data_IF_746077762548
#
_entry.id   IF_746077762548
#
_cell.length_a   1.000
_cell.length_b   1.000
_cell.length_c   1.000
_cell.angle_alpha   90.00
_cell.angle_beta   90.00
_cell.angle_gamma   90.00
#
_symmetry.space_group_name_H-M   'P 1'
#
loop_
_entity.id
_entity.type
_entity.pdbx_description
1 polymer ?
#
# COMPACT_ATOMS: atom_id res chain seq x y z
N UNK A 1 -16.70 -22.95 -10.82
CA UNK A 1 -15.93 -21.64 -9.81
C UNK A 1 -16.64 -21.81 -8.71
N UNK A 2 -15.20 -22.34 -7.85
CA UNK A 2 -16.33 -22.69 -6.50
C UNK A 2 -16.63 -21.53 -5.88
N UNK A 3 -17.36 -21.51 -4.48
CA UNK A 3 -17.97 -20.41 -4.32
C UNK A 3 -16.21 -19.77 -3.07
N UNK A 4 -15.66 -19.93 -2.88
CA UNK A 4 -14.25 -19.72 -2.21
C UNK A 4 -13.89 -18.83 -3.30
N UNK A 5 -13.56 -19.68 -4.81
CA UNK A 5 -12.53 -19.01 -5.84
C UNK A 5 -13.82 -17.75 -6.29
N UNK A 6 -14.59 -17.74 -6.35
CA UNK A 6 -15.42 -16.42 -6.75
C UNK A 6 -15.24 -15.47 -5.60
N UNK A 7 -15.31 -15.50 -4.17
CA UNK A 7 -15.11 -15.07 -2.76
C UNK A 7 -13.25 -14.40 -3.35
N UNK A 8 -12.39 -15.25 -3.39
CA UNK A 8 -11.13 -14.88 -3.84
C UNK A 8 -10.95 -13.26 -5.24
N UNK A 9 -11.65 -13.97 -6.01
CA UNK A 9 -11.64 -13.10 -7.14
C UNK A 9 -11.57 -12.05 -6.87
N UNK A 10 -13.44 -12.02 -6.60
CA UNK A 10 -14.21 -10.69 -5.95
C UNK A 10 -12.86 -9.73 -5.30
N UNK A 11 -12.70 -9.70 -4.32
CA UNK A 11 -10.90 -9.33 -3.06
C UNK A 11 -10.23 -9.19 -3.48
N UNK A 12 -9.57 -9.80 -4.93
CA UNK A 12 -8.51 -9.74 -5.52
C UNK A 12 -8.60 -8.22 -6.68
N UNK A 13 -9.79 -8.50 -7.22
CA UNK A 13 -10.29 -7.17 -8.12
C UNK A 13 -10.38 -5.34 -7.18
N UNK A 14 -11.37 -6.01 -5.59
CA UNK A 14 -11.01 -4.63 -4.64
C UNK A 14 -9.63 -4.48 -4.45
N UNK A 15 -8.71 -5.11 -4.03
CA UNK A 15 -7.43 -4.86 -3.93
C UNK A 15 -6.60 -4.30 -4.62
N UNK A 16 -6.82 -4.64 -6.39
CA UNK A 16 -6.29 -3.74 -7.21
C UNK A 16 -6.92 -2.43 -6.76
N UNK A 17 -7.87 -2.24 -7.57
CA UNK A 17 -8.47 -1.02 -7.55
C UNK A 17 -8.45 -0.70 -6.28
N UNK A 18 -8.31 -0.57 -4.93
CA UNK A 18 -8.23 0.14 -3.61
C UNK A 18 -6.25 0.37 -3.89
N UNK A 19 -5.36 -0.53 -4.01
CA UNK A 19 -4.40 -0.11 -3.96
C UNK A 19 -3.98 1.02 -5.03
N UNK A 20 -4.26 0.70 -6.33
CA UNK A 20 -4.58 2.05 -7.21
C UNK A 20 -4.90 3.15 -7.16
N UNK A 21 -5.94 3.49 -6.47
CA UNK A 21 -6.39 4.59 -5.74
C UNK A 21 -5.67 5.43 -4.60
N UNK A 22 -5.27 4.77 -3.88
CA UNK A 22 -4.29 4.76 -2.53
C UNK A 22 -2.86 5.17 -2.97
N UNK A 23 -2.05 4.50 -4.31
CA UNK A 23 -1.29 4.78 -4.36
C UNK A 23 -1.09 5.64 -5.42
N UNK A 24 -1.78 6.39 -6.21
CA UNK A 24 -1.89 7.50 -6.95
C UNK A 24 -1.27 8.65 -6.33
N UNK A 25 -1.24 8.79 -4.76
CA UNK A 25 -1.01 9.57 -3.90
C UNK A 25 0.37 10.06 -4.20
N UNK A 26 1.45 8.95 -4.59
CA UNK A 26 3.11 9.17 -4.90
C UNK A 26 3.19 9.90 -5.98
N UNK A 27 2.65 9.35 -7.41
CA UNK A 27 3.39 9.81 -8.17
C UNK A 27 2.64 11.48 -8.39
N UNK A 28 1.67 11.63 -7.82
CA UNK A 28 0.62 13.00 -8.06
C UNK A 28 1.40 13.96 -7.05
N UNK A 29 2.13 13.72 -5.80
CA UNK A 29 2.84 14.33 -5.00
C UNK A 29 4.06 14.75 -5.50
N UNK A 30 4.59 13.61 -5.84
CA UNK A 30 5.83 13.84 -6.91
C UNK A 30 6.25 14.52 -7.70
N UNK A 31 5.38 14.79 -8.41
CA UNK A 31 5.17 15.90 -9.93
C UNK A 31 4.67 17.09 -9.24
N UNK A 32 3.98 17.25 -7.94
CA UNK A 32 3.81 18.71 -7.30
C UNK A 32 4.99 19.04 -7.00
N UNK A 33 5.91 18.48 -5.82
CA UNK A 33 6.52 19.28 -5.84
C UNK A 33 7.94 19.56 -6.28
N UNK A 34 7.30 19.72 -7.77
CA UNK A 34 8.22 19.93 -8.71
C UNK A 34 8.27 22.02 -8.75
N UNK A 35 6.65 21.79 -7.82
CA UNK A 35 6.03 23.50 -8.21
C UNK A 35 6.59 24.06 -7.07
N UNK A 36 6.97 24.10 -5.51
CA UNK A 36 7.24 24.53 -4.36
C UNK A 36 7.70 26.00 -5.06
N UNK A 37 7.32 26.82 -3.95
CA UNK A 37 6.91 26.26 -2.89
C UNK A 37 5.25 26.74 -3.19
N UNK A 38 3.77 25.69 -2.20
CA UNK A 38 2.44 25.70 -2.97
C UNK A 38 1.80 26.46 -1.96
N UNK A 39 0.75 26.92 -2.87
CA UNK A 39 -0.19 27.42 -2.34
C UNK A 39 -1.13 26.40 -1.11
N UNK A 40 -1.41 27.65 -0.35
CA UNK A 40 -1.99 26.79 1.02
C UNK A 40 -3.46 26.20 0.58
N UNK A 41 -3.82 25.88 -0.58
CA UNK A 41 -4.89 24.89 -0.95
C UNK A 41 -4.47 23.27 -1.18
N UNK A 42 -3.29 23.90 -2.05
CA UNK A 42 -2.32 22.61 -2.64
C UNK A 42 -1.95 21.65 -1.69
N UNK A 43 -1.49 22.81 -0.41
CA UNK A 43 -0.92 21.78 0.91
C UNK A 43 -2.13 20.93 1.95
N UNK A 44 -3.12 21.59 1.58
CA UNK A 44 -4.26 20.86 2.44
C UNK A 44 -5.06 20.10 1.66
N UNK A 45 -5.04 20.11 0.14
CA UNK A 45 -5.05 19.03 -0.66
C UNK A 45 -4.48 17.46 -0.16
N UNK A 46 -2.97 18.09 -0.29
CA UNK A 46 -2.11 16.49 0.07
C UNK A 46 -2.01 16.23 1.10
N UNK A 47 -2.50 17.20 2.44
CA UNK A 47 -2.71 16.63 3.88
C UNK A 47 -4.11 15.62 3.56
N UNK A 48 -4.77 15.55 3.26
CA UNK A 48 -6.35 15.07 2.85
C UNK A 48 -6.18 13.88 2.22
N UNK A 49 -5.13 13.94 0.99
CA UNK A 49 -4.98 12.88 0.50
C UNK A 49 -4.19 11.90 0.89
N UNK A 50 -2.98 11.90 1.74
CA UNK A 50 -2.48 11.43 2.73
C UNK A 50 -3.04 10.44 3.62
N UNK A 51 -4.31 11.25 4.05
CA UNK A 51 -4.97 10.66 5.05
C UNK A 51 -5.84 9.59 4.21
N UNK A 52 -6.50 10.01 3.13
CA UNK A 52 -7.20 8.87 1.81
C UNK A 52 -6.39 7.90 1.58
N UNK A 53 -4.80 8.02 1.54
CA UNK A 53 -3.96 6.83 1.45
C UNK A 53 -4.04 6.21 2.37
N UNK A 54 -3.72 6.35 3.70
CA UNK A 54 -3.15 5.49 4.78
C UNK A 54 -4.77 5.16 4.90
N UNK A 55 -6.15 5.63 4.92
CA UNK A 55 -7.28 4.47 5.36
C UNK A 55 -7.64 3.72 4.64
N UNK A 56 -7.31 4.05 2.77
CA UNK A 56 -7.48 2.95 1.84
C UNK A 56 -6.63 1.70 1.71
N UNK A 57 -5.54 2.05 1.93
CA UNK A 57 -4.66 0.76 2.28
C UNK A 57 -4.81 0.17 3.41
N UNK A 58 -5.34 1.00 4.59
CA UNK A 58 -6.03 0.05 5.43
C UNK A 58 -7.11 -0.99 4.89
N UNK A 59 -8.09 -0.50 4.18
CA UNK A 59 -8.64 -1.29 3.94
C UNK A 59 -8.53 -2.29 2.77
N UNK A 60 -7.57 -2.03 1.59
CA UNK A 60 -6.95 -2.69 1.23
C UNK A 60 -6.09 -4.12 1.53
N UNK A 61 -5.51 -3.59 3.00
CA UNK A 61 -5.01 -4.71 3.58
C UNK A 61 -5.80 -5.87 3.96
N UNK A 62 -6.92 -5.49 4.56
CA UNK A 62 -8.07 -6.12 4.92
C UNK A 62 -8.87 -7.12 3.78
N UNK A 63 -9.20 -6.13 2.83
CA UNK A 63 -9.40 -7.08 1.36
C UNK A 63 -8.34 -7.92 1.07
N UNK A 64 -7.03 -7.76 1.39
CA UNK A 64 -6.01 -8.84 0.94
C UNK A 64 -5.60 -9.79 1.33
N UNK A 65 -6.35 -9.49 3.02
CA UNK A 65 -6.14 -10.79 3.54
C UNK A 65 -7.53 -11.57 3.52
N UNK A 66 -8.58 -11.31 2.68
CA UNK A 66 -10.00 -12.22 2.90
C UNK A 66 -9.33 -13.04 1.39
N UNK A 67 -8.83 -12.13 0.38
CA UNK A 67 -8.32 -12.96 -0.80
C UNK A 67 -7.16 -13.90 -1.02
N UNK A 68 -5.97 -13.57 0.56
CA UNK A 68 -5.55 -15.00 0.37
C UNK A 68 -5.77 -15.81 1.33
N UNK A 69 -7.02 -15.67 1.91
CA UNK A 69 -7.28 -16.63 2.67
C UNK A 69 -8.37 -17.81 2.11
N UNK A 70 -8.52 -17.31 1.03
CA UNK A 70 -9.96 -17.62 0.13
C UNK A 70 -9.13 -18.24 -1.17
N UNK A 71 -7.57 -17.77 -1.41
CA UNK A 71 -6.77 -18.05 -2.67
C UNK A 71 -6.20 -19.59 -1.89
N UNK A 72 -6.63 -20.74 -3.00
CA UNK A 72 -5.68 -21.70 -3.06
C UNK A 72 -4.27 -21.32 -3.32
N UNK A 73 -3.70 -20.35 -3.98
CA UNK A 73 -2.97 -20.19 -4.45
C UNK A 73 -1.52 -19.42 -3.58
N UNK A 74 -0.47 -20.12 -3.18
CA UNK A 74 0.43 -20.14 -2.62
C UNK A 74 1.83 -20.44 -2.77
N UNK A 75 2.18 -19.58 -3.56
CA UNK A 75 3.81 -19.28 -3.55
C UNK A 75 4.64 -18.73 -2.86
N UNK A 76 6.00 -18.90 -2.59
CA UNK A 76 6.76 -18.07 -1.79
C UNK A 76 6.74 -16.16 -2.35
N UNK A 77 6.51 -15.94 -3.63
CA UNK A 77 6.35 -14.56 -3.85
C UNK A 77 5.48 -13.65 -3.39
N UNK A 78 4.02 -14.35 -3.51
CA UNK A 78 2.97 -14.12 -3.01
C UNK A 78 3.35 -14.40 -1.93
N UNK A 79 3.71 -15.15 -0.50
CA UNK A 79 3.94 -15.31 0.74
C UNK A 79 5.11 -13.67 1.27
N UNK A 80 6.30 -13.82 0.15
CA UNK A 80 7.08 -12.42 0.65
C UNK A 80 6.39 -11.40 0.65
N UNK A 81 5.59 -11.17 -0.62
CA UNK A 81 4.42 -9.77 -1.00
C UNK A 81 3.31 -9.46 0.35
N UNK A 82 3.05 -10.45 0.83
CA UNK A 82 1.86 -10.28 2.19
C UNK A 82 3.07 -9.58 3.35
N UNK A 83 4.13 -10.32 3.45
CA UNK A 83 4.83 -10.00 4.21
C UNK A 83 5.21 -8.37 4.31
N UNK A 84 5.60 -7.98 3.30
CA UNK A 84 6.17 -6.95 2.98
C UNK A 84 4.66 -5.74 3.14
N UNK A 85 4.10 -5.96 2.44
CA UNK A 85 2.23 -5.27 2.76
C UNK A 85 2.42 -5.29 4.73
N UNK A 86 2.11 -6.51 5.08
CA UNK A 86 2.24 -6.17 6.54
C UNK A 86 2.66 -4.95 7.09
N UNK A 87 4.38 -5.23 6.92
CA UNK A 87 5.25 -4.16 7.00
C UNK A 87 5.21 -3.21 6.41
N UNK A 88 4.16 -2.72 5.01
CA UNK A 88 4.32 -1.33 5.06
C UNK A 88 2.73 -0.56 5.90
N UNK A 89 1.99 -1.33 5.59
CA UNK A 89 0.52 -1.14 6.39
C UNK A 89 1.25 -0.77 7.87
N UNK A 90 1.78 -1.34 8.15
CA UNK A 90 2.29 -1.12 9.69
C UNK A 90 3.25 -0.29 10.16
N UNK A 91 4.25 0.20 9.55
CA UNK A 91 5.05 1.35 9.27
C UNK A 91 4.07 2.65 8.89
N UNK A 92 2.85 2.65 8.19
CA UNK A 92 2.54 3.96 7.94
C UNK A 92 1.63 4.46 8.94
N UNK A 93 0.73 3.04 9.75
CA UNK A 93 0.59 3.84 11.07
C UNK A 93 1.45 4.41 12.05
N UNK A 94 3.07 3.78 12.23
CA UNK A 94 3.27 3.88 13.14
C UNK A 94 4.04 5.22 13.01
N UNK A 95 4.26 5.60 11.79
CA UNK A 95 4.86 6.78 11.67
C UNK A 95 3.53 7.79 11.93
N UNK A 96 2.64 7.75 12.34
CA UNK A 96 1.41 8.70 12.62
C UNK A 96 1.02 8.32 14.18
N UNK A 97 1.66 7.15 14.69
CA UNK A 97 1.47 7.03 15.82
C UNK A 97 2.10 8.47 16.91
N UNK A 98 1.48 8.95 17.91
CA UNK A 98 2.25 10.05 18.88
C UNK A 98 3.46 9.26 19.89
N UNK A 99 3.35 8.20 19.72
CA UNK A 99 4.15 7.34 20.95
C UNK A 99 5.57 6.56 20.84
N UNK A 100 5.86 7.52 19.21
CA UNK A 100 7.43 7.15 18.96
C UNK A 100 7.85 8.36 18.71
N UNK A 101 9.15 8.13 18.91
CA UNK A 101 10.36 9.57 18.86
C UNK A 101 10.17 10.02 17.69
N UNK A 102 11.18 11.44 17.26
CA UNK A 102 10.79 11.93 16.14
C UNK A 102 12.08 11.11 15.19
N UNK A 103 13.05 10.50 15.77
CA UNK A 103 13.86 9.76 14.87
C UNK A 103 13.69 8.39 14.75
N UNK A 104 12.98 8.15 14.86
CA UNK A 104 12.32 6.35 14.80
C UNK A 104 11.68 7.03 13.96
N UNK A 105 10.53 7.72 14.25
CA UNK A 105 9.61 8.09 12.75
C UNK A 105 10.41 8.65 11.22
N UNK A 106 11.00 9.62 11.72
CA UNK A 106 12.21 9.66 10.25
C UNK A 106 13.05 8.28 10.01
N UNK A 107 13.15 7.75 10.99
CA UNK A 107 13.92 6.59 9.85
C UNK A 107 12.99 5.29 9.09
N UNK A 108 11.68 5.67 10.20
CA UNK A 108 10.82 4.54 9.47
C UNK A 108 10.28 5.01 7.90
N UNK A 109 10.06 6.54 8.00
CA UNK A 109 9.88 7.79 6.53
C UNK A 109 10.79 7.36 5.73
N UNK A 110 11.87 7.13 5.88
CA UNK A 110 12.99 6.96 4.91
C UNK A 110 12.96 5.77 4.31
N UNK A 111 12.73 4.76 4.84
CA UNK A 111 12.95 3.21 4.88
C UNK A 111 11.43 3.20 3.71
N UNK A 112 10.09 3.49 3.99
CA UNK A 112 9.03 3.41 4.10
C UNK A 112 8.80 4.30 2.42
N UNK A 113 9.26 5.45 2.17
CA UNK A 113 9.00 5.75 1.63
C UNK A 113 9.72 6.22 -0.11
N UNK A 114 11.18 4.77 0.18
CA UNK A 114 11.66 4.52 -1.12
C UNK A 114 11.22 3.88 -2.17
N UNK A 115 10.92 4.32 -3.55
CA UNK A 115 10.62 3.91 -4.53
C UNK A 115 10.84 2.36 -4.69
N UNK A 116 12.43 2.16 -4.23
CA UNK A 116 13.22 0.42 -4.60
C UNK A 116 11.78 0.19 -3.50
N UNK A 117 11.44 0.07 -2.24
CA UNK A 117 10.61 -0.79 -1.63
C UNK A 117 9.37 -1.06 -2.50
N UNK A 118 8.21 -0.16 -2.91
CA UNK A 118 7.35 -0.01 -3.86
C UNK A 118 7.59 -0.78 -4.96
N UNK A 119 8.57 -0.85 -5.77
CA UNK A 119 9.13 -1.43 -7.11
C UNK A 119 9.25 -2.92 -6.47
N UNK A 120 9.83 -3.33 -5.47
CA UNK A 120 10.33 -4.46 -4.94
C UNK A 120 8.79 -5.11 -4.59
N UNK A 121 8.05 -4.89 -3.94
CA UNK A 121 6.58 -5.16 -3.76
C UNK A 121 6.16 -5.58 -4.82
N UNK A 122 5.76 -4.45 -6.00
CA UNK A 122 5.35 -4.66 -6.78
C UNK A 122 5.50 -5.81 -8.02
N UNK A 123 6.80 -6.07 -7.68
CA UNK A 123 7.18 -6.99 -8.51
C UNK A 123 6.97 -8.45 -8.12
N UNK A 124 7.66 -8.61 -6.67
CA UNK A 124 6.68 -9.88 -5.76
C UNK A 124 5.48 -10.03 -6.23
N UNK A 125 4.48 -9.20 -6.26
CA UNK A 125 3.01 -9.11 -6.64
C UNK A 125 2.49 -9.82 -7.98
N UNK A 126 3.32 -9.11 -8.89
CA UNK A 126 3.34 -9.65 -10.66
C UNK A 126 3.68 -11.37 -10.96
N UNK A 127 5.18 -11.34 -9.97
CA UNK A 127 5.88 -12.36 -10.09
C UNK A 127 4.67 -13.84 -9.46
N UNK A 128 4.13 -13.29 -8.53
CA UNK A 128 3.42 -14.30 -7.52
C UNK A 128 1.98 -14.98 -8.58
N UNK A 129 1.62 -13.93 -9.31
CA UNK A 129 0.44 -14.28 -9.66
C UNK A 129 0.72 -14.85 -11.29
N UNK A 130 1.93 -14.87 -12.04
CA UNK A 130 2.65 -15.22 -12.76
C UNK A 130 3.33 -16.58 -12.98
N UNK A 131 3.60 -16.80 -11.85
CA UNK A 131 4.45 -17.96 -11.39
C UNK A 131 3.53 -19.05 -10.98
N UNK A 132 2.15 -18.88 -10.89
CA UNK A 132 1.02 -19.47 -10.52
C UNK A 132 0.48 -20.06 -12.05
#
# INVERSE_FOLDING_TARGET
MSENEGISNFFGIICLLLFVFANAYYPARLIANQYRPWPKDIAIFFKKYLDLHMSVNIVAFIAMTIHAHFSDDRNIFLMASLLVTVWLTFAGILMRSKKFSSDTKKQMRLIHTQQTVFLVWLALLILGHVVE
#
